data_IF_316107531717
#
_entry.id   IF_316107531717
#
_cell.length_a   1.000
_cell.length_b   1.000
_cell.length_c   1.000
_cell.angle_alpha   90.00
_cell.angle_beta   90.00
_cell.angle_gamma   90.00
#
_symmetry.space_group_name_H-M   'P 1'
#
loop_
_entity.id
_entity.type
_entity.pdbx_description
1 polymer ?
#
# COMPACT_ATOMS: atom_id res chain seq x y z
N UNK A 1 8.21 -17.26 11.03
CA UNK A 1 6.72 -17.19 11.69
C UNK A 1 7.50 -16.58 13.06
N UNK A 2 7.02 -15.23 13.48
CA UNK A 2 7.19 -15.22 14.74
C UNK A 2 6.02 -15.40 16.00
N UNK A 3 5.96 -15.68 16.69
CA UNK A 3 4.97 -16.43 17.72
C UNK A 3 5.47 -14.77 19.04
N UNK A 4 4.07 -14.91 19.50
CA UNK A 4 4.43 -13.77 20.64
C UNK A 4 4.71 -14.90 21.92
N UNK A 5 4.92 -14.02 22.83
CA UNK A 5 5.04 -14.64 23.86
C UNK A 5 4.32 -15.75 24.45
N UNK A 6 3.42 -15.88 24.16
CA UNK A 6 2.07 -16.55 24.65
C UNK A 6 1.13 -18.12 23.30
N UNK A 7 2.19 -18.26 22.73
CA UNK A 7 2.56 -18.96 21.77
C UNK A 7 0.96 -18.94 20.62
N UNK A 8 0.21 -18.26 20.80
CA UNK A 8 -0.24 -18.09 19.64
C UNK A 8 0.35 -17.19 18.52
N UNK A 9 -0.12 -18.17 17.80
CA UNK A 9 0.03 -18.48 15.90
C UNK A 9 -0.09 -16.52 15.59
N UNK A 10 0.31 -15.54 15.63
CA UNK A 10 0.11 -14.25 15.08
C UNK A 10 -0.38 -14.38 13.18
N UNK A 11 -1.22 -14.66 12.68
CA UNK A 11 -1.57 -14.66 11.51
C UNK A 11 -0.98 -13.48 10.65
N UNK A 12 0.37 -13.25 10.04
CA UNK A 12 0.92 -12.61 9.57
C UNK A 12 0.07 -11.62 8.35
N UNK A 13 0.00 -10.99 7.92
CA UNK A 13 -1.15 -10.61 6.85
C UNK A 13 -0.27 -9.89 5.97
N UNK A 14 -0.25 -10.23 4.41
CA UNK A 14 0.10 -10.01 3.28
C UNK A 14 0.36 -8.72 2.92
N UNK A 15 1.76 -8.25 2.94
CA UNK A 15 1.57 -6.68 3.12
C UNK A 15 2.68 -6.14 1.47
N UNK A 16 1.93 -5.19 1.18
CA UNK A 16 3.23 -5.00 -0.19
C UNK A 16 3.47 -3.22 0.35
N UNK A 17 4.56 -2.96 0.20
CA UNK A 17 4.93 -1.87 -0.05
C UNK A 17 5.28 -0.95 -1.89
N UNK A 18 4.46 0.10 -1.94
CA UNK A 18 4.36 0.68 -3.18
C UNK A 18 5.46 1.96 -3.26
N UNK A 19 6.31 1.82 -3.85
CA UNK A 19 7.50 3.14 -4.21
C UNK A 19 6.56 4.29 -5.04
N UNK A 20 6.97 5.41 -5.53
CA UNK A 20 6.65 6.68 -6.20
C UNK A 20 6.84 6.25 -7.73
N UNK A 21 8.25 5.36 -8.07
CA UNK A 21 8.06 5.10 -9.34
C UNK A 21 7.43 3.72 -10.06
N UNK A 22 6.62 3.43 -8.72
CA UNK A 22 5.60 1.57 -9.00
C UNK A 22 6.76 0.46 -8.49
N UNK A 23 8.31 0.48 -8.17
CA UNK A 23 8.51 -0.40 -7.30
C UNK A 23 7.98 -0.72 -6.35
N UNK A 24 7.91 -2.24 -5.87
CA UNK A 24 6.90 -2.54 -4.96
C UNK A 24 7.98 -3.65 -4.05
N UNK A 25 7.90 -4.15 -2.88
CA UNK A 25 8.41 -4.87 -1.76
C UNK A 25 6.86 -6.12 -1.11
N UNK A 26 7.32 -7.21 -1.45
CA UNK A 26 6.21 -7.95 -0.52
C UNK A 26 6.66 -8.78 0.39
N UNK A 27 5.91 -9.28 1.27
CA UNK A 27 6.87 -10.28 2.57
C UNK A 27 6.18 -11.60 2.15
N UNK A 28 6.87 -12.82 2.56
CA UNK A 28 6.24 -14.08 2.59
C UNK A 28 4.39 -14.28 2.19
N UNK A 29 3.95 -13.90 2.64
CA UNK A 29 2.40 -14.20 2.87
C UNK A 29 1.96 -13.22 1.22
N UNK A 30 2.42 -12.64 1.02
CA UNK A 30 2.30 -11.49 -0.37
C UNK A 30 2.94 -11.68 -1.55
N UNK A 31 3.81 -13.05 -1.38
CA UNK A 31 4.38 -13.55 -2.73
C UNK A 31 3.61 -13.97 -4.06
N UNK A 32 3.83 -13.35 -5.47
CA UNK A 32 3.40 -13.85 -6.33
C UNK A 32 2.23 -12.69 -6.53
N UNK A 33 2.63 -11.02 -5.88
CA UNK A 33 1.66 -10.27 -6.07
C UNK A 33 2.51 -9.00 -7.09
N UNK A 34 1.79 -8.66 -7.54
CA UNK A 34 2.17 -7.42 -8.82
C UNK A 34 1.88 -6.00 -8.72
N UNK A 35 2.60 -5.26 -9.00
CA UNK A 35 2.36 -3.80 -8.54
C UNK A 35 2.64 -3.21 -10.41
N UNK A 36 2.17 -2.40 -10.97
CA UNK A 36 2.66 -1.85 -11.96
C UNK A 36 1.63 -0.36 -11.97
N UNK A 37 3.02 0.44 -12.02
CA UNK A 37 2.52 2.07 -12.42
C UNK A 37 2.21 3.06 -13.50
N UNK A 38 0.90 2.62 -14.01
CA UNK A 38 0.06 2.96 -14.95
C UNK A 38 -0.26 4.55 -15.51
N UNK A 39 0.27 5.45 -14.62
CA UNK A 39 0.46 6.66 -15.07
C UNK A 39 0.81 7.65 -13.36
N UNK A 40 0.58 8.96 -13.81
CA UNK A 40 0.99 9.71 -12.36
C UNK A 40 0.21 9.50 -11.87
N UNK A 41 0.71 8.88 -10.23
CA UNK A 41 -0.02 9.06 -9.14
C UNK A 41 -1.07 7.58 -9.42
N UNK A 42 -0.86 7.18 -10.25
CA UNK A 42 -1.89 4.86 -10.55
C UNK A 42 -0.85 4.39 -10.30
N UNK A 43 -1.41 3.59 -9.66
CA UNK A 43 -0.72 2.46 -9.67
C UNK A 43 -2.24 1.30 -9.27
N UNK A 44 -1.24 0.08 -9.82
CA UNK A 44 -2.56 -0.94 -9.73
C UNK A 44 -1.75 -2.03 -9.58
N UNK A 45 -2.56 -2.85 -8.23
CA UNK A 45 -1.86 -4.32 -7.60
C UNK A 45 -2.99 -5.47 -8.04
N UNK A 46 -2.27 -6.23 -8.78
CA UNK A 46 -2.56 -7.82 -9.23
C UNK A 46 -2.02 -8.75 -8.25
N UNK A 47 -3.40 -10.20 -8.86
CA UNK A 47 -2.78 -11.31 -7.91
C UNK A 47 -3.18 -10.80 -6.73
N UNK A 48 -4.04 -10.79 -6.34
CA UNK A 48 -4.91 -10.16 -5.05
C UNK A 48 -6.45 -10.43 -5.26
N UNK A 49 -7.03 -10.61 -4.11
CA UNK A 49 -8.52 -11.04 -4.34
C UNK A 49 -9.18 -9.73 -3.47
N UNK A 50 -9.08 -8.37 -3.25
CA UNK A 50 -8.80 -7.33 -2.54
C UNK A 50 -8.17 -6.89 -1.57
N UNK A 51 -8.57 -6.05 -0.49
CA UNK A 51 -7.62 -5.92 0.77
C UNK A 51 -8.31 -7.00 1.83
N UNK A 52 -6.96 -7.10 2.61
CA UNK A 52 -7.30 -8.16 3.85
C UNK A 52 -8.64 -7.43 4.67
N UNK A 53 -8.97 -8.53 4.76
CA UNK A 53 -10.58 -8.67 5.33
C UNK A 53 -10.57 -9.15 7.13
N UNK A 54 -9.19 -9.55 8.20
CA UNK A 54 -8.90 -9.56 9.10
C UNK A 54 -9.60 -8.58 10.21
N UNK A 55 -10.27 -7.85 9.93
CA UNK A 55 -11.14 -6.78 10.66
C UNK A 55 -9.84 -6.06 11.64
N UNK A 56 -8.71 -6.50 12.00
CA UNK A 56 -8.09 -5.86 12.86
C UNK A 56 -7.32 -4.64 12.62
N UNK A 57 -7.66 -3.97 11.38
CA UNK A 57 -7.33 -2.86 10.97
C UNK A 57 -8.71 -1.59 10.29
N UNK A 58 -8.92 -0.44 11.10
CA UNK A 58 -10.37 -0.03 10.66
C UNK A 58 -9.78 1.42 10.00
N UNK A 59 -10.58 1.86 9.73
CA UNK A 59 -10.89 3.40 8.70
C UNK A 59 -10.47 3.52 7.21
N UNK A 60 -9.84 2.49 6.66
CA UNK A 60 -9.08 3.02 5.49
C UNK A 60 -8.85 1.60 4.38
N UNK A 61 -9.39 0.74 4.65
CA UNK A 61 -9.70 -0.56 4.01
C UNK A 61 -8.40 -1.15 3.60
N UNK A 62 -7.36 -1.26 4.92
CA UNK A 62 -5.96 -1.82 4.68
C UNK A 62 -4.64 -1.10 3.86
N UNK A 63 -5.01 0.09 3.62
CA UNK A 63 -3.71 1.07 3.13
C UNK A 63 -3.01 2.23 4.16
N UNK A 64 -2.18 2.34 3.80
CA UNK A 64 -1.54 3.45 4.96
C UNK A 64 -0.87 4.04 4.29
N UNK A 65 -1.21 5.55 4.35
CA UNK A 65 -0.28 6.69 3.67
C UNK A 65 1.00 7.34 4.18
N UNK A 66 1.56 8.07 3.66
CA UNK A 66 2.64 8.78 3.94
C UNK A 66 2.15 9.97 4.96
N UNK A 67 3.04 9.56 5.95
CA UNK A 67 2.54 11.24 7.34
C UNK A 67 4.32 11.99 7.14
N UNK A 68 3.94 13.52 7.39
CA UNK A 68 5.11 13.96 8.14
C UNK A 68 5.16 13.96 9.51
N UNK A 69 5.74 14.39 10.53
CA UNK A 69 6.68 14.26 11.65
C UNK A 69 5.38 14.45 12.41
N UNK A 70 4.07 15.32 12.17
CA UNK A 70 3.12 16.04 12.65
C UNK A 70 1.95 15.10 12.43
N UNK A 71 2.01 13.67 11.85
CA UNK A 71 1.30 12.78 11.56
C UNK A 71 -0.31 12.81 10.72
N UNK A 72 0.40 14.55 9.80
CA UNK A 72 -0.57 14.99 9.04
C UNK A 72 -0.15 13.96 7.59
N UNK A 73 -1.12 13.97 7.12
CA UNK A 73 -0.82 13.08 5.60
C UNK A 73 -0.11 13.78 4.08
N UNK A 74 0.73 13.12 3.80
CA UNK A 74 1.44 13.91 2.67
C UNK A 74 0.53 13.88 1.51
N UNK A 75 -0.55 12.71 1.21
CA UNK A 75 -1.49 13.13 -0.30
C UNK A 75 -2.44 12.28 0.15
N UNK A 76 -3.86 12.45 -0.95
CA UNK A 76 -4.81 12.23 -0.74
C UNK A 76 -4.63 10.47 -1.73
N UNK A 77 -5.60 9.85 -1.16
CA UNK A 77 -5.83 8.23 -2.12
C UNK A 77 -6.83 7.97 -2.38
N UNK A 78 -7.43 7.91 -3.64
CA UNK A 78 -8.80 7.43 -4.24
C UNK A 78 -8.58 5.91 -4.78
N UNK A 79 -9.25 4.96 -4.01
CA UNK A 79 -8.96 3.69 -4.30
C UNK A 79 -10.22 2.64 -4.87
N UNK A 80 -10.29 1.66 -5.64
CA UNK A 80 -11.21 0.88 -5.87
C UNK A 80 -10.60 -0.69 -6.03
N UNK A 81 -11.43 -1.99 -5.45
CA UNK A 81 -11.18 -3.15 -6.50
C UNK A 81 -11.95 -3.08 -7.58
N UNK A 82 -11.19 -3.65 -8.24
CA UNK A 82 -11.91 -3.67 -9.84
C UNK A 82 -11.85 -5.51 -9.68
N UNK A 83 -12.50 -5.58 -11.29
CA UNK A 83 -12.88 -7.10 -11.61
C UNK A 83 -11.69 -8.16 -11.14
N UNK A 84 -11.78 -9.59 -10.97
CA UNK A 84 -10.56 -10.21 -10.42
C UNK A 84 -10.17 -10.24 -9.07
N UNK A 85 -10.21 -8.84 -8.47
CA UNK A 85 -10.10 -8.52 -6.79
C UNK A 85 -9.14 -7.82 -6.56
N UNK A 86 -8.16 -7.00 -8.19
CA UNK A 86 -6.81 -6.83 -8.81
C UNK A 86 -7.13 -4.94 -7.91
N UNK A 87 -6.45 -4.32 -7.50
CA UNK A 87 -6.63 -2.84 -6.25
C UNK A 87 -6.17 -1.69 -7.43
N UNK A 88 -7.11 -0.84 -7.73
CA UNK A 88 -6.31 0.37 -8.21
C UNK A 88 -6.77 1.50 -7.18
N UNK A 89 -4.91 1.75 -7.12
CA UNK A 89 -4.81 3.15 -6.08
C UNK A 89 -4.78 3.99 -6.90
N UNK A 90 -5.28 5.93 -6.48
CA UNK A 90 -4.62 6.82 -7.29
C UNK A 90 -3.97 8.18 -6.39
N UNK A 91 -2.97 8.44 -6.62
CA UNK A 91 -2.85 9.56 -5.13
C UNK A 91 -2.40 11.08 -6.13
N UNK A 92 -3.02 11.70 -4.59
CA UNK A 92 -3.48 13.30 -5.06
C UNK A 92 -2.45 14.41 -3.83
N UNK A 93 -1.71 15.13 -4.26
CA UNK A 93 -1.26 15.86 -3.59
C UNK A 93 -2.29 16.31 -2.41
N UNK A 94 -1.55 16.31 -1.20
CA UNK A 94 -2.39 16.95 -0.09
C UNK A 94 -1.87 18.15 0.56
N UNK A 95 -2.73 19.62 0.80
CA UNK A 95 -2.63 20.34 1.40
C UNK A 95 -3.35 20.36 2.81
N UNK A 96 -3.15 21.06 3.65
CA UNK A 96 -3.26 21.43 5.26
C UNK A 96 -3.95 22.87 4.87
N UNK A 97 -4.79 23.39 4.34
CA UNK A 97 -5.21 24.72 4.13
C UNK A 97 -5.83 25.44 5.19
N UNK A 98 -6.09 24.64 6.18
CA UNK A 98 -6.70 24.77 7.51
C UNK A 98 -6.01 25.42 9.05
N UNK A 99 -4.15 24.95 8.61
CA UNK A 99 -3.42 25.60 8.96
C UNK A 99 -2.31 26.89 8.35
N UNK A 100 -1.66 27.05 9.85
CA UNK A 100 -0.79 28.70 8.99
C UNK A 100 0.41 28.07 7.89
N UNK A 101 0.65 28.82 6.93
CA UNK A 101 1.64 29.15 5.66
C UNK A 101 2.86 28.09 6.01
N UNK A 102 3.17 28.14 6.81
CA UNK A 102 4.47 27.34 7.16
C UNK A 102 4.47 26.04 7.36
N UNK A 103 2.92 25.47 8.32
CA UNK A 103 2.59 24.41 7.80
C UNK A 103 2.14 23.29 7.00
N UNK A 104 1.78 24.14 5.84
CA UNK A 104 1.29 23.47 4.49
C UNK A 104 2.50 22.29 4.37
N UNK A 105 1.86 21.97 3.05
CA UNK A 105 2.82 20.81 2.47
C UNK A 105 3.29 21.63 1.42
N UNK A 106 4.44 21.91 1.51
CA UNK A 106 5.11 22.68 0.13
C UNK A 106 5.85 21.92 -0.66
N UNK A 107 5.54 21.00 -1.19
CA UNK A 107 5.87 19.84 -1.85
C UNK A 107 6.33 20.21 -3.90
N UNK A 108 7.95 20.57 -4.63
CA UNK A 108 8.29 20.92 -5.55
C UNK A 108 7.42 19.90 -6.13
N UNK A 109 7.10 20.21 -6.86
CA UNK A 109 6.55 19.51 -8.53
C UNK A 109 7.71 19.56 -9.47
N UNK A 110 7.97 20.88 -9.82
CA UNK A 110 8.85 21.22 -10.89
C UNK A 110 9.89 22.55 -10.54
N UNK A 111 11.06 22.30 -11.47
CA UNK A 111 11.49 23.94 -11.01
C UNK A 111 11.76 24.28 -12.58
N UNK A 112 11.32 25.93 -12.77
CA UNK A 112 11.00 26.77 -14.01
C UNK A 112 12.02 27.76 -13.92
N UNK A 113 12.68 28.20 -15.13
CA UNK A 113 13.76 29.36 -15.00
C UNK A 113 13.93 29.53 -13.29
N UNK A 114 14.82 28.50 -12.22
CA UNK A 114 15.07 28.67 -11.02
C UNK A 114 14.05 28.72 -9.83
N UNK A 115 12.92 28.82 -10.58
CA UNK A 115 11.38 28.90 -9.44
C UNK A 115 11.09 28.17 -9.20
N UNK A 116 10.48 27.24 -7.71
CA UNK A 116 10.08 26.57 -7.69
C UNK A 116 8.44 26.48 -8.09
N UNK A 117 7.69 25.52 -9.06
CA UNK A 117 6.55 25.34 -9.23
C UNK A 117 5.99 24.17 -8.06
N UNK A 118 4.68 24.49 -7.04
CA UNK A 118 4.57 23.48 -6.18
C UNK A 118 3.14 22.81 -6.50
N UNK A 119 3.17 21.72 -6.32
CA UNK A 119 1.46 20.68 -6.21
C UNK A 119 0.67 21.93 -5.61
N UNK A 120 -0.69 21.97 -6.37
CA UNK A 120 -2.28 22.36 -5.75
C UNK A 120 -2.31 21.68 -4.83
N UNK A 121 -3.18 21.95 -3.58
CA UNK A 121 -4.14 20.90 -2.88
C UNK A 121 -5.37 19.93 -4.39
N UNK A 122 -5.31 18.23 -4.16
CA UNK A 122 -6.07 17.47 -4.96
C UNK A 122 -5.18 17.30 -6.61
N UNK A 123 -4.47 18.11 -6.81
CA UNK A 123 -3.26 17.63 -7.97
C UNK A 123 -2.85 16.02 -7.60
N UNK A 124 -3.12 15.49 -9.38
CA UNK A 124 -2.50 14.10 -9.58
C UNK A 124 -1.40 13.71 -9.23
N UNK A 125 -0.76 12.89 -8.31
CA UNK A 125 0.72 13.26 -8.07
C UNK A 125 1.27 11.58 -7.46
N UNK A 126 2.69 11.69 -7.46
CA UNK A 126 2.99 10.11 -7.08
C UNK A 126 3.36 10.19 -5.51
N UNK A 127 3.29 8.86 -5.35
CA UNK A 127 3.76 8.93 -3.58
C UNK A 127 4.97 9.77 -3.57
N UNK A 128 4.81 10.54 -2.60
CA UNK A 128 6.20 11.13 -1.80
C UNK A 128 7.47 10.69 -2.08
N UNK A 129 8.59 10.88 -2.61
CA UNK A 129 10.07 10.77 -2.64
C UNK A 129 10.24 10.42 -1.34
N UNK A 130 11.13 9.09 -1.42
CA UNK A 130 11.63 8.57 0.25
C UNK A 130 10.44 8.09 0.92
N UNK A 131 9.59 7.68 0.54
CA UNK A 131 8.13 7.31 1.26
C UNK A 131 7.51 6.00 0.49
N UNK A 132 6.58 5.23 0.93
CA UNK A 132 5.75 4.06 0.44
C UNK A 132 4.34 4.32 0.75
N UNK A 133 3.66 3.66 0.07
CA UNK A 133 1.94 2.75 0.34
C UNK A 133 2.17 1.20 1.30
N UNK A 134 1.97 1.23 2.40
CA UNK A 134 1.70 0.05 3.21
C UNK A 134 0.56 -0.61 2.67
N UNK A 135 0.14 -1.49 2.13
CA UNK A 135 -0.82 -2.34 1.18
C UNK A 135 -1.29 -3.55 1.88
N UNK A 136 -2.13 -3.54 3.11
CA UNK A 136 -2.61 -5.16 3.45
C UNK A 136 -3.74 -5.75 2.49
N UNK A 137 -3.18 -6.79 1.75
CA UNK A 137 -3.98 -7.51 0.73
C UNK A 137 -5.07 -9.05 1.32
N UNK A 138 -5.89 -9.56 0.37
CA UNK A 138 -6.08 -10.55 0.67
C UNK A 138 -5.54 -11.37 -0.69
N UNK A 139 -4.99 -12.55 -0.47
CA UNK A 139 -4.31 -13.32 -0.98
C UNK A 139 -5.19 -14.53 -1.55
N UNK A 140 -5.61 -14.82 -3.00
CA UNK A 140 -6.35 -15.66 -3.55
C UNK A 140 -6.12 -17.29 -2.75
N UNK A 141 -6.95 -18.33 -2.36
CA UNK A 141 -6.74 -19.47 -2.06
C UNK A 141 -5.26 -20.18 -2.58
N UNK A 142 -5.22 -20.63 -3.85
CA UNK A 142 -4.27 -20.96 -4.45
C UNK A 142 -3.16 -20.47 -4.53
N UNK A 143 -3.08 -19.32 -3.72
CA UNK A 143 -1.60 -18.45 -3.85
C UNK A 143 -0.45 -19.20 -3.19
N UNK A 144 0.99 -19.04 -3.85
CA UNK A 144 2.37 -19.35 -4.05
C UNK A 144 2.13 -19.86 -2.40
N UNK A 145 1.89 -18.88 -1.27
CA UNK A 145 2.01 -19.25 0.25
C UNK A 145 1.26 -19.85 0.84
N UNK A 146 -0.25 -19.86 0.22
CA UNK A 146 -1.22 -20.58 0.77
C UNK A 146 -0.97 -21.96 0.54
N UNK A 147 -0.73 -22.74 -0.87
CA UNK A 147 -0.27 -23.57 -1.18
C UNK A 147 0.38 -24.17 -0.50
N UNK A 148 1.79 -23.62 -0.64
CA UNK A 148 2.81 -24.05 0.36
C UNK A 148 2.59 -24.87 1.90
N UNK A 149 1.46 -23.16 2.83
CA UNK A 149 1.15 -24.29 4.17
C UNK A 149 0.63 -25.20 3.68
N UNK A 150 -0.18 -25.75 2.42
CA UNK A 150 -1.25 -26.88 2.78
C UNK A 150 -0.54 -28.00 2.39
N UNK A 151 0.13 -28.03 1.50
CA UNK A 151 1.10 -29.22 1.35
C UNK A 151 2.05 -29.63 2.81
N UNK A 152 2.58 -28.25 3.47
CA UNK A 152 3.10 -28.47 4.32
C UNK A 152 2.03 -29.35 5.86
N UNK A 153 1.07 -28.74 5.71
CA UNK A 153 0.04 -29.26 6.85
C UNK A 153 -0.73 -30.72 5.96
N UNK A 154 -0.33 -30.77 5.41
CA UNK A 154 -1.18 -32.35 4.45
C UNK A 154 -0.51 -33.30 5.66
N UNK A 155 -1.33 -34.46 6.22
CA UNK A 155 -0.87 -35.44 7.05
C UNK A 155 -0.34 -36.00 5.87
N UNK A 156 1.04 -37.07 6.15
CA UNK A 156 2.16 -37.68 5.66
C UNK A 156 1.14 -39.12 5.60
N UNK A 157 0.51 -39.49 4.90
CA UNK A 157 -0.11 -40.65 4.65
C UNK A 157 0.92 -41.08 4.10
N UNK A 158 1.38 -42.02 4.94
CA UNK A 158 2.88 -42.94 4.58
C UNK A 158 2.32 -44.62 4.89
N UNK A 159 2.40 -45.61 4.18
CA UNK A 159 2.45 -46.88 4.57
C UNK A 159 0.91 -47.37 4.87
#
# INVERSE_FOLDING_TARGET
MMADANGFLKRASPIVKIYPDGSFETNDESEGVNVQRTGVGKYLISAVVGYNADGAWGVNGGVTIPKNSNGLSLIYIKDKIIPEGNIEIQTFHRQHTHLPKDFQNWRVKEIIDGKPIYYTDGEPCDIPPSTWLDVRVEMPFDSIWNSSKRKKNSPITGA
#
